data_IF_500396652510
#
_entry.id   IF_500396652510
#
_cell.length_a   1.000
_cell.length_b   1.000
_cell.length_c   1.000
_cell.angle_alpha   90.00
_cell.angle_beta   90.00
_cell.angle_gamma   90.00
#
_symmetry.space_group_name_H-M   'P 1'
#
loop_
_entity.id
_entity.type
_entity.pdbx_description
1 polymer ?
#
# COMPACT_ATOMS: atom_id res chain seq x y z
N UNK A 1 66.96 18.39 14.09
CA UNK A 1 66.01 17.71 14.76
C UNK A 1 64.51 18.70 15.02
N UNK A 2 63.54 18.98 13.92
CA UNK A 2 62.46 19.84 14.38
C UNK A 2 60.83 19.50 13.87
N UNK A 3 60.59 19.24 15.38
CA UNK A 3 59.15 18.41 15.18
C UNK A 3 58.30 19.66 14.74
N UNK A 4 57.21 19.24 13.70
CA UNK A 4 56.30 19.44 13.40
C UNK A 4 55.10 19.62 14.05
N UNK A 5 54.18 19.70 14.82
CA UNK A 5 53.10 19.67 15.13
C UNK A 5 51.77 19.04 13.76
N UNK A 6 51.44 18.09 14.00
CA UNK A 6 50.10 17.28 13.25
C UNK A 6 48.87 18.13 13.78
N UNK A 7 48.26 19.01 13.47
CA UNK A 7 46.72 19.54 14.21
C UNK A 7 45.78 18.88 13.24
N UNK A 8 45.40 17.00 13.72
CA UNK A 8 44.35 16.52 13.12
C UNK A 8 42.72 17.24 13.49
N UNK A 9 42.39 17.68 12.66
CA UNK A 9 40.85 18.77 12.66
C UNK A 9 40.17 17.47 12.44
N UNK A 10 39.68 16.71 13.22
CA UNK A 10 38.00 16.12 13.50
C UNK A 10 37.38 16.46 12.94
N UNK A 11 36.70 15.83 11.35
CA UNK A 11 35.49 16.10 10.83
C UNK A 11 34.48 15.34 11.31
N UNK A 12 33.63 16.01 12.64
CA UNK A 12 32.62 15.38 12.96
C UNK A 12 31.08 15.37 11.94
N UNK A 13 31.09 14.41 11.37
CA UNK A 13 30.01 14.47 10.43
C UNK A 13 28.45 14.33 11.17
N UNK A 14 27.77 15.10 10.83
CA UNK A 14 26.58 14.90 11.70
C UNK A 14 25.58 14.37 10.68
N UNK A 15 25.76 13.01 10.87
CA UNK A 15 24.39 12.04 10.49
C UNK A 15 22.88 12.73 9.88
N UNK A 16 22.42 13.50 9.72
CA UNK A 16 21.19 13.52 9.12
C UNK A 16 20.23 12.19 9.09
N UNK A 17 19.81 11.88 10.06
CA UNK A 17 18.52 10.69 9.97
C UNK A 17 17.47 11.56 9.50
N UNK A 18 17.75 11.37 8.08
CA UNK A 18 16.48 11.62 7.07
C UNK A 18 15.64 10.59 7.27
N UNK A 19 14.51 10.59 8.00
CA UNK A 19 13.55 9.89 8.14
C UNK A 19 12.95 9.20 6.82
N UNK A 20 12.66 8.24 6.76
CA UNK A 20 12.74 7.47 5.25
C UNK A 20 11.48 8.24 4.75
N UNK A 21 11.27 9.10 3.49
CA UNK A 21 10.27 9.92 2.87
C UNK A 21 9.51 8.40 2.17
N UNK A 22 7.93 8.48 2.88
CA UNK A 22 7.17 7.58 2.22
C UNK A 22 7.20 7.94 0.65
N UNK A 23 7.04 6.51 0.12
CA UNK A 23 7.06 6.46 -1.51
C UNK A 23 5.66 6.72 -1.51
N UNK A 24 5.34 7.38 -2.87
CA UNK A 24 3.64 7.16 -3.44
C UNK A 24 4.17 5.93 -5.04
N UNK A 25 3.26 5.14 -4.41
CA UNK A 25 3.46 3.85 -5.30
C UNK A 25 2.00 3.80 -6.41
N UNK A 26 2.18 3.21 -7.42
CA UNK A 26 1.34 2.62 -8.14
C UNK A 26 0.29 0.60 -7.79
N UNK A 27 -0.36 0.59 -7.06
CA UNK A 27 -0.20 -0.31 -6.65
C UNK A 27 -1.72 -1.55 -7.69
N UNK A 28 -1.15 -2.40 -8.47
CA UNK A 28 -2.47 -3.34 -9.02
C UNK A 28 -2.96 -4.38 -7.97
N UNK A 29 -2.15 -4.45 -6.57
CA UNK A 29 -3.24 -5.30 -6.09
C UNK A 29 -2.69 -4.23 -4.53
N UNK A 30 -3.93 -4.09 -4.01
CA UNK A 30 -3.47 -3.57 -2.50
C UNK A 30 -4.85 -4.34 -1.31
N UNK A 31 -4.20 -4.52 -0.29
CA UNK A 31 -5.05 -4.40 0.78
C UNK A 31 -4.90 -3.70 2.09
N UNK A 32 -6.14 -2.99 2.46
CA UNK A 32 -6.22 -2.33 3.69
C UNK A 32 -5.63 -3.12 5.44
N UNK A 33 -4.53 -2.47 5.99
CA UNK A 33 -4.15 -2.64 7.50
C UNK A 33 -4.23 -1.75 8.23
N UNK A 34 -5.03 -2.10 9.28
CA UNK A 34 -5.40 -1.49 10.23
C UNK A 34 -6.27 -0.28 9.83
N UNK A 35 -6.75 0.92 10.33
CA UNK A 35 -7.13 2.06 10.27
C UNK A 35 -6.61 2.95 8.98
N UNK A 36 -5.44 2.82 8.18
CA UNK A 36 -5.03 4.15 7.37
C UNK A 36 -3.96 3.51 6.74
N UNK A 37 -3.50 2.33 6.99
CA UNK A 37 -2.35 1.25 6.22
C UNK A 37 -2.71 0.78 4.92
N UNK A 38 -2.13 0.70 3.68
CA UNK A 38 -2.41 -0.28 2.70
C UNK A 38 -1.25 -1.02 2.55
N UNK A 39 -1.32 -2.78 1.87
CA UNK A 39 -0.17 -3.27 1.17
C UNK A 39 -0.14 -2.79 -0.16
N UNK A 40 0.55 -2.79 -1.00
CA UNK A 40 0.61 -2.70 -2.03
C UNK A 40 1.87 -3.94 -2.96
N UNK A 41 1.07 -4.12 -4.15
CA UNK A 41 1.39 -5.01 -5.48
C UNK A 41 1.59 -6.56 -4.27
N UNK A 42 1.33 -6.83 -3.56
CA UNK A 42 1.46 -8.21 -2.91
C UNK A 42 2.84 -8.02 -1.79
N UNK A 43 3.81 -6.86 -1.77
CA UNK A 43 4.49 -6.63 -0.70
C UNK A 43 4.23 -6.64 0.69
N UNK A 44 3.68 -7.59 1.67
CA UNK A 44 3.30 -7.34 2.69
C UNK A 44 4.77 -6.43 3.66
N UNK A 45 5.60 -6.41 3.40
CA UNK A 45 6.96 -5.87 3.54
C UNK A 45 6.76 -4.26 3.53
N UNK A 46 5.56 -3.85 2.78
CA UNK A 46 5.90 -2.42 2.67
C UNK A 46 4.27 -1.64 2.87
N UNK A 47 4.26 -1.07 3.85
CA UNK A 47 2.93 -0.49 4.32
C UNK A 47 2.77 1.13 4.05
N UNK A 48 1.63 0.90 3.12
CA UNK A 48 1.49 2.70 2.28
C UNK A 48 0.71 3.31 3.72
N UNK A 49 1.48 4.34 4.68
CA UNK A 49 0.91 4.72 6.07
C UNK A 49 0.11 5.76 5.87
N UNK A 50 -0.25 6.73 4.51
CA UNK A 50 -0.68 7.51 4.02
C UNK A 50 -2.36 7.21 3.64
N UNK A 51 -2.46 6.26 3.26
CA UNK A 51 -3.22 5.24 2.73
C UNK A 51 -3.20 5.80 0.75
N UNK A 52 -4.04 5.19 0.34
CA UNK A 52 -4.36 5.47 -1.61
C UNK A 52 -5.46 6.20 -1.85
N UNK A 53 -5.25 6.98 -3.16
CA UNK A 53 -6.28 8.10 -2.69
C UNK A 53 -7.04 7.52 -4.48
N UNK A 54 -6.56 7.06 -5.43
CA UNK A 54 -7.28 6.07 -6.42
C UNK A 54 -7.41 4.57 -5.91
N UNK A 55 -8.42 3.86 -6.43
CA UNK A 55 -8.90 2.29 -6.13
C UNK A 55 -8.75 2.24 -7.54
N UNK A 56 -9.73 1.01 -7.74
CA UNK A 56 -10.10 -0.91 -9.20
C UNK A 56 -11.22 -0.41 -8.97
N UNK A 57 -12.15 -0.22 -10.22
CA UNK A 57 -13.63 -0.67 -10.14
C UNK A 57 -13.58 -1.77 -11.17
N UNK A 58 -14.49 -2.17 -10.89
CA UNK A 58 -14.75 -3.99 -11.18
C UNK A 58 -16.13 -4.04 -11.66
N UNK A 59 -16.27 -4.92 -12.97
CA UNK A 59 -17.54 -5.29 -12.97
C UNK A 59 -18.24 -6.91 -12.58
N UNK A 60 -19.43 -7.53 -12.74
CA UNK A 60 -19.69 -8.91 -12.41
C UNK A 60 -19.07 -9.37 -10.88
N UNK A 61 -19.50 -8.27 -10.27
CA UNK A 61 -19.40 -8.21 -8.59
C UNK A 61 -20.46 -9.40 -7.40
N UNK A 62 -20.25 -10.42 -7.31
CA UNK A 62 -20.86 -10.90 -6.52
C UNK A 62 -20.54 -10.92 -5.12
N UNK A 63 -21.58 -10.32 -4.54
CA UNK A 63 -21.14 -10.07 -2.79
C UNK A 63 -21.36 -11.50 -2.00
N UNK A 64 -20.10 -12.25 -1.68
CA UNK A 64 -19.76 -13.19 -0.84
C UNK A 64 -20.47 -13.71 -0.15
N UNK A 65 -20.86 -13.06 0.92
CA UNK A 65 -22.63 -12.90 1.43
C UNK A 65 -23.39 -13.60 0.82
N UNK A 66 -23.76 -13.22 0.16
CA UNK A 66 -25.53 -12.84 -0.64
C UNK A 66 -25.03 -13.74 -1.91
N UNK A 67 -24.31 -14.66 -2.65
CA UNK A 67 -24.31 -15.01 -3.76
C UNK A 67 -25.57 -15.23 -4.61
N UNK A 68 -26.47 -15.28 -4.21
CA UNK A 68 -27.35 -15.27 -5.30
C UNK A 68 -28.39 -13.59 -5.55
N UNK A 69 -27.57 -12.75 -5.37
CA UNK A 69 -27.78 -11.44 -5.65
C UNK A 69 -27.73 -11.06 -6.91
N UNK A 70 -27.94 -10.41 -7.72
CA UNK A 70 -27.36 -10.16 -9.30
C UNK A 70 -25.72 -9.41 -9.16
N UNK A 71 -24.82 -9.72 -9.76
CA UNK A 71 -23.59 -9.04 -10.11
C UNK A 71 -23.86 -7.48 -10.40
N UNK A 72 -22.30 -7.11 -9.47
CA UNK A 72 -22.64 -5.32 -9.82
C UNK A 72 -21.50 -4.58 -10.49
N UNK A 73 -21.55 -3.61 -10.19
CA UNK A 73 -19.80 -3.22 -10.56
C UNK A 73 -19.54 -2.24 -9.11
N UNK A 74 -18.14 -2.56 -8.55
CA UNK A 74 -18.20 -2.07 -7.19
C UNK A 74 -16.50 -1.63 -7.75
N UNK A 75 -16.27 -0.27 -6.68
CA UNK A 75 -15.19 0.48 -6.30
C UNK A 75 -14.55 -0.64 -5.14
N UNK A 76 -13.48 -0.88 -5.84
CA UNK A 76 -13.12 -1.91 -4.59
C UNK A 76 -11.59 -0.87 -3.58
N UNK A 77 -12.14 -0.32 -2.39
CA UNK A 77 -11.71 1.08 -1.32
C UNK A 77 -10.78 0.36 -0.97
N UNK A 78 -11.24 -0.79 0.00
CA UNK A 78 -10.54 -1.48 0.94
C UNK A 78 -9.51 -2.51 0.17
N UNK A 79 -9.53 -3.29 -0.60
CA UNK A 79 -9.31 -4.12 -1.37
C UNK A 79 -9.07 -4.27 -2.54
N UNK A 80 -8.34 -5.16 -3.36
CA UNK A 80 -8.26 -5.54 -4.78
C UNK A 80 -7.29 -6.51 -4.92
N UNK A 81 -7.37 -7.87 -5.32
CA UNK A 81 -6.87 -8.75 -5.01
C UNK A 81 -7.05 -10.35 -6.07
N UNK A 82 -6.32 -11.35 -5.75
CA UNK A 82 -6.54 -12.30 -6.53
C UNK A 82 -7.36 -13.13 -5.67
N UNK A 83 -8.53 -14.17 -5.87
CA UNK A 83 -9.68 -14.92 -5.37
C UNK A 83 -8.89 -15.73 -5.74
N UNK A 84 -9.37 -16.39 -6.97
CA UNK A 84 -8.51 -18.16 -8.18
C UNK A 84 -8.01 -17.47 -9.25
N UNK A 85 -7.86 -17.76 -10.26
CA UNK A 85 -7.86 -18.46 -10.96
C UNK A 85 -8.70 -17.34 -12.14
N UNK A 86 -10.08 -17.59 -12.22
CA UNK A 86 -11.07 -16.98 -12.78
C UNK A 86 -11.46 -15.39 -12.03
N UNK A 87 -11.14 -15.41 -11.12
CA UNK A 87 -12.03 -14.57 -9.84
C UNK A 87 -11.09 -13.49 -9.14
N UNK A 88 -11.56 -12.16 -9.18
CA UNK A 88 -10.72 -11.46 -8.44
C UNK A 88 -11.59 -11.34 -6.98
N UNK A 89 -10.83 -10.50 -5.61
CA UNK A 89 -11.24 -10.01 -4.55
C UNK A 89 -11.61 -8.40 -4.53
N UNK A 90 -12.81 -8.35 -4.46
CA UNK A 90 -12.82 -7.03 -4.56
C UNK A 90 -13.61 -6.54 -2.79
N UNK A 91 -12.99 -5.95 -2.50
CA UNK A 91 -13.44 -5.71 -1.04
C UNK A 91 -13.92 -3.69 -0.98
N UNK A 92 -15.08 -3.61 -0.19
CA UNK A 92 -15.35 -1.89 0.13
C UNK A 92 -15.61 -2.65 1.67
N UNK A 93 -16.04 -0.89 1.69
CA UNK A 93 -16.98 -0.59 2.88
C UNK A 93 -18.39 -1.78 3.38
N UNK A 94 -18.69 -2.14 2.23
CA UNK A 94 -20.11 -2.74 1.97
C UNK A 94 -19.41 -4.35 2.29
N UNK A 95 -18.46 -5.00 1.89
CA UNK A 95 -18.11 -6.24 2.09
C UNK A 95 -17.42 -6.50 0.95
N UNK A 96 -17.35 -7.98 0.93
CA UNK A 96 -16.26 -9.01 0.79
C UNK A 96 -17.02 -9.34 -1.04
N UNK A 97 -16.97 -8.93 -2.16
CA UNK A 97 -16.92 -9.20 -3.73
C UNK A 97 -16.25 -10.17 -4.29
N UNK A 98 -16.66 -11.04 -4.49
CA UNK A 98 -16.11 -12.05 -6.10
C UNK A 98 -16.41 -12.20 -7.06
N UNK A 99 -15.73 -11.28 -8.16
CA UNK A 99 -15.69 -10.65 -9.54
C UNK A 99 -15.44 -11.29 -10.35
N UNK A 100 -15.82 -11.46 -11.83
CA UNK A 100 -15.19 -12.24 -12.99
C UNK A 100 -15.28 -11.16 -14.27
N UNK A 101 -15.61 -9.84 -13.86
CA UNK A 101 -15.81 -9.18 -15.06
C UNK A 101 -14.08 -8.18 -15.30
N UNK A 102 -14.45 -7.66 -15.72
CA UNK A 102 -13.49 -6.40 -16.44
C UNK A 102 -12.82 -5.33 -14.94
N UNK A 103 -11.82 -5.23 -15.26
CA UNK A 103 -11.17 -4.11 -14.48
C UNK A 103 -10.87 -3.00 -14.59
N UNK A 104 -10.71 -1.78 -13.82
CA UNK A 104 -9.98 -0.52 -14.77
C UNK A 104 -9.62 0.23 -13.83
N UNK A 105 -8.77 1.52 -13.53
CA UNK A 105 -7.81 1.50 -12.65
C UNK A 105 -7.25 1.03 -12.23
N UNK A 106 -6.06 1.62 -10.76
CA UNK A 106 -5.40 1.43 -10.03
C UNK A 106 -5.21 2.14 -8.86
N UNK A 107 -4.51 1.78 -7.58
CA UNK A 107 -4.65 2.31 -6.62
C UNK A 107 -3.60 3.08 -6.99
N UNK A 108 -3.39 4.35 -6.33
CA UNK A 108 -2.12 5.48 -6.42
C UNK A 108 -1.96 5.81 -4.73
N UNK A 109 -1.43 4.76 -3.93
CA UNK A 109 -0.83 4.90 -2.83
C UNK A 109 0.14 6.05 -2.28
N UNK A 110 0.02 6.12 -0.92
CA UNK A 110 1.11 7.57 -0.62
C UNK A 110 2.10 6.98 0.71
N UNK A 111 3.06 7.29 1.07
CA UNK A 111 3.52 7.00 3.04
C UNK A 111 4.13 5.65 2.70
N UNK A 112 4.38 5.08 1.14
CA UNK A 112 5.12 3.32 1.11
C UNK A 112 6.27 3.55 2.05
N UNK A 113 6.75 2.79 2.80
CA UNK A 113 8.06 2.50 3.72
C UNK A 113 7.81 0.78 3.69
N UNK A 114 9.24 0.29 4.21
CA UNK A 114 8.99 -0.89 4.84
C UNK A 114 8.39 -1.17 6.17
N UNK A 115 7.47 -1.85 6.16
CA UNK A 115 7.25 -2.76 7.75
C UNK A 115 7.05 -2.03 9.01
N UNK A 116 8.50 -2.46 8.64
CA UNK A 116 9.26 -2.01 10.46
C UNK A 116 9.56 -0.17 10.18
N UNK A 117 9.60 0.25 9.39
CA UNK A 117 9.51 1.88 9.68
C UNK A 117 8.17 2.55 9.96
N UNK A 118 7.11 1.93 9.63
CA UNK A 118 5.82 2.57 9.60
C UNK A 118 5.93 3.35 11.04
N UNK A 119 5.25 4.36 11.05
CA UNK A 119 5.52 5.74 12.07
C UNK A 119 3.79 5.71 11.85
N UNK A 120 2.61 5.01 12.88
CA UNK A 120 1.31 5.82 12.31
C UNK A 120 1.27 7.07 13.19
N UNK A 121 0.76 8.11 12.84
CA UNK A 121 0.17 9.25 13.86
C UNK A 121 -0.85 8.79 14.88
N UNK A 122 -0.53 9.16 15.66
CA UNK A 122 -1.47 8.52 16.75
C UNK A 122 -2.67 9.45 16.76
#
# INVERSE_FOLDING_TARGET
>A
MNTTLYALLSLAVATLSVGAVGQTNQCQFYASVGVKGYTCNERPDIICSEGCKSFVTMTGCVLTQYPKKPATTELCTVGYGRDTAAFKACLTSQGAFRCNGTSTGQATCSGCVPRGDVTWAN
#
